data_IF_432932265537
#
_entry.id   IF_432932265537
#
_cell.length_a   1.000
_cell.length_b   1.000
_cell.length_c   1.000
_cell.angle_alpha   90.00
_cell.angle_beta   90.00
_cell.angle_gamma   90.00
#
_symmetry.space_group_name_H-M   'P 1'
#
loop_
_entity.id
_entity.type
_entity.pdbx_description
1 polymer ?
#
# COMPACT_ATOMS: atom_id res chain seq x y z
N UNK A 1 27.45 8.26 21.10
CA UNK A 1 26.03 7.65 20.26
C UNK A 1 26.06 6.52 20.62
N UNK A 2 24.79 6.12 20.38
CA UNK A 2 23.90 5.18 20.66
C UNK A 2 24.28 4.02 19.61
N UNK A 3 24.82 3.32 19.48
CA UNK A 3 24.67 2.11 18.25
C UNK A 3 23.18 1.88 17.99
N UNK A 4 22.81 2.24 17.04
CA UNK A 4 21.33 2.32 16.56
C UNK A 4 21.19 0.52 16.28
N UNK A 5 20.60 -0.13 17.10
CA UNK A 5 20.52 -1.64 16.55
C UNK A 5 19.47 -1.79 15.53
N UNK A 6 20.42 -2.05 14.13
CA UNK A 6 19.34 -2.71 12.89
C UNK A 6 17.64 -3.36 13.11
N UNK A 7 18.35 -4.06 14.16
CA UNK A 7 17.20 -4.72 14.82
C UNK A 7 15.67 -4.31 15.21
N UNK A 8 16.27 -3.25 16.05
CA UNK A 8 15.39 -2.32 16.71
C UNK A 8 14.43 -1.38 15.91
N UNK A 9 15.73 -0.49 14.70
CA UNK A 9 14.95 0.59 13.30
C UNK A 9 13.97 -0.39 12.95
N UNK A 10 14.49 -1.61 12.16
CA UNK A 10 13.47 -2.31 11.51
C UNK A 10 12.48 -2.68 11.92
N UNK A 11 12.33 -3.13 13.12
CA UNK A 11 11.30 -3.52 13.60
C UNK A 11 10.14 -2.14 14.25
N UNK A 12 10.71 -1.14 14.28
CA UNK A 12 10.18 -0.21 14.62
C UNK A 12 9.39 0.73 13.39
N UNK A 13 10.13 0.29 12.30
CA UNK A 13 9.81 0.18 10.82
C UNK A 13 8.72 -0.15 10.60
N UNK A 14 8.68 -1.31 10.99
CA UNK A 14 7.74 -2.21 10.48
C UNK A 14 6.11 -2.39 10.97
N UNK A 15 6.90 -2.04 12.75
CA UNK A 15 5.39 -1.37 13.32
C UNK A 15 4.33 -0.03 12.94
N UNK A 16 5.23 0.88 12.28
CA UNK A 16 4.65 1.94 11.79
C UNK A 16 4.09 2.29 10.31
N UNK A 17 5.12 1.02 9.52
CA UNK A 17 4.67 1.55 8.18
C UNK A 17 3.68 0.29 7.35
N UNK A 18 3.75 -0.93 8.36
CA UNK A 18 3.69 -2.25 7.62
C UNK A 18 3.78 -3.31 6.72
N UNK A 19 4.86 -2.64 6.11
CA UNK A 19 5.49 -2.88 4.45
C UNK A 19 7.05 -2.11 4.87
N UNK A 20 7.93 -3.04 4.59
CA UNK A 20 9.22 -2.01 4.05
C UNK A 20 10.13 -3.11 2.95
N UNK A 21 10.56 -2.09 2.01
CA UNK A 21 10.71 -2.17 0.44
C UNK A 21 12.15 -2.40 -0.56
N UNK A 22 12.39 -3.68 -0.47
CA UNK A 22 13.65 -3.50 -1.52
C UNK A 22 14.20 -2.45 -2.70
N UNK A 23 12.94 -2.60 -3.10
CA UNK A 23 13.10 -1.49 -4.28
C UNK A 23 13.53 0.18 -3.50
N UNK A 24 12.91 0.88 -2.73
CA UNK A 24 12.77 2.02 -2.70
C UNK A 24 14.37 2.32 -1.53
N UNK A 25 15.30 3.38 -1.79
CA UNK A 25 16.19 3.18 -1.73
C UNK A 25 16.56 3.76 -0.23
N UNK A 26 15.95 4.50 0.46
CA UNK A 26 15.71 4.53 2.04
C UNK A 26 15.50 3.61 2.96
N UNK A 27 14.76 2.61 2.25
CA UNK A 27 14.12 1.53 2.34
C UNK A 27 14.92 -0.14 2.34
N UNK A 28 15.55 0.08 1.49
CA UNK A 28 16.51 -0.74 1.16
C UNK A 28 17.59 -1.86 2.21
N UNK A 29 17.90 -1.02 3.52
CA UNK A 29 18.79 -1.40 4.19
C UNK A 29 18.34 -2.27 5.42
N UNK A 30 16.96 -1.99 5.54
CA UNK A 30 16.01 -2.33 6.62
C UNK A 30 15.76 -3.47 5.30
N UNK A 31 15.18 -3.83 4.62
CA UNK A 31 14.50 -4.98 3.53
C UNK A 31 15.27 -6.18 3.68
N UNK A 32 16.82 -5.82 3.27
CA UNK A 32 17.88 -6.96 3.70
C UNK A 32 18.67 -6.99 4.57
N UNK A 33 18.17 -6.26 5.59
CA UNK A 33 18.03 -6.79 7.33
C UNK A 33 17.46 -7.90 7.33
N UNK A 34 15.75 -7.54 7.03
CA UNK A 34 14.87 -8.32 7.28
C UNK A 34 14.99 -9.93 6.30
N UNK A 35 15.48 -9.83 5.55
CA UNK A 35 15.88 -11.16 4.30
C UNK A 35 17.15 -12.00 5.41
N UNK A 36 17.82 -11.25 5.93
CA UNK A 36 18.99 -12.01 6.64
C UNK A 36 19.29 -12.13 7.63
N UNK A 37 18.30 -11.19 8.18
CA UNK A 37 17.71 -11.58 10.16
C UNK A 37 16.52 -11.99 10.15
N UNK A 38 15.54 -12.79 8.84
CA UNK A 38 14.32 -13.08 8.95
C UNK A 38 13.58 -13.78 10.51
N UNK A 39 14.10 -14.65 10.79
CA UNK A 39 13.76 -15.51 12.04
C UNK A 39 14.44 -14.60 13.61
N UNK A 40 14.98 -13.91 13.17
CA UNK A 40 15.60 -12.83 14.73
C UNK A 40 14.55 -11.98 15.02
N UNK A 41 13.75 -11.30 13.34
CA UNK A 41 12.64 -10.32 13.41
C UNK A 41 11.32 -10.57 13.31
N UNK A 42 11.52 -11.70 13.49
CA UNK A 42 10.02 -12.76 13.46
C UNK A 42 9.70 -12.82 15.11
N UNK A 43 10.91 -13.51 15.62
CA UNK A 43 11.31 -13.05 17.93
C UNK A 43 10.49 -12.24 18.18
N UNK A 44 11.20 -11.18 17.74
CA UNK A 44 10.31 -9.89 18.06
C UNK A 44 8.95 -9.73 18.04
N UNK A 45 8.18 -10.19 17.03
CA UNK A 45 7.13 -10.01 16.92
C UNK A 45 5.83 -11.15 17.40
N UNK A 46 6.87 -12.40 17.26
CA UNK A 46 5.84 -13.51 18.00
C UNK A 46 4.90 -13.41 19.30
N UNK A 47 5.17 -12.85 20.46
CA UNK A 47 4.76 -12.85 21.68
C UNK A 47 3.46 -11.57 21.24
N UNK A 48 3.34 -10.63 20.42
CA UNK A 48 2.24 -9.82 19.72
C UNK A 48 1.73 -10.45 19.40
N UNK A 49 1.29 -11.74 18.64
CA UNK A 49 0.69 -12.50 17.38
C UNK A 49 0.94 -12.05 15.89
N UNK A 50 1.97 -11.52 15.79
CA UNK A 50 2.41 -10.83 14.51
C UNK A 50 3.46 -11.62 13.96
N UNK A 51 3.22 -11.64 12.45
CA UNK A 51 4.06 -12.62 11.61
C UNK A 51 4.82 -11.60 10.40
N UNK A 52 5.72 -11.58 10.40
CA UNK A 52 6.56 -11.16 9.43
C UNK A 52 6.71 -12.13 7.52
N UNK A 53 6.19 -11.42 6.98
CA UNK A 53 6.39 -12.22 5.56
C UNK A 53 7.27 -11.60 4.40
N UNK A 54 7.94 -12.20 4.39
CA UNK A 54 8.89 -12.12 3.14
C UNK A 54 8.62 -12.52 1.77
N UNK A 55 8.36 -11.17 1.08
CA UNK A 55 8.40 -11.44 -0.41
C UNK A 55 9.83 -11.19 -1.45
N UNK A 56 9.91 -12.25 -2.35
CA UNK A 56 11.52 -11.67 -2.83
C UNK A 56 11.17 -11.06 -4.27
N UNK A 57 11.64 -10.98 -5.12
CA UNK A 57 11.28 -10.18 -6.22
C UNK A 57 10.56 -11.20 -7.06
N UNK A 58 9.16 -10.68 -7.66
CA UNK A 58 9.64 -8.93 -8.28
C UNK A 58 9.13 -8.31 -7.22
N UNK A 59 8.53 -8.56 -6.17
CA UNK A 59 7.53 -7.45 -5.35
C UNK A 59 9.38 -6.79 -4.21
N UNK A 60 9.88 -7.59 -3.61
CA UNK A 60 10.86 -6.80 -2.67
C UNK A 60 10.44 -6.36 -2.01
N UNK A 61 9.44 -7.09 -0.79
CA UNK A 61 8.91 -6.35 0.38
C UNK A 61 8.82 -7.46 1.43
N UNK A 62 8.87 -6.92 2.53
CA UNK A 62 8.40 -7.06 3.73
C UNK A 62 7.23 -6.68 4.67
N UNK A 63 6.04 -7.75 5.04
CA UNK A 63 5.07 -7.54 5.59
C UNK A 63 5.29 -7.99 6.72
N UNK A 64 4.26 -6.48 8.20
CA UNK A 64 3.65 -7.21 9.23
C UNK A 64 2.78 -7.42 9.13
N UNK A 65 2.06 -8.56 9.34
CA UNK A 65 0.73 -8.75 8.99
C UNK A 65 0.14 -9.33 10.91
N UNK A 66 -1.11 -8.90 11.00
CA UNK A 66 -1.71 -9.39 12.67
C UNK A 66 -3.21 -10.08 12.17
N UNK A 67 -3.13 -11.46 12.73
CA UNK A 67 -3.89 -12.10 12.68
C UNK A 67 -5.73 -11.77 13.33
N UNK A 68 -5.37 -10.88 14.26
CA UNK A 68 -6.25 -9.74 15.53
C UNK A 68 -6.82 -9.09 14.79
N UNK A 69 -8.35 -8.92 14.49
CA UNK A 69 -9.48 -7.89 14.16
C UNK A 69 -8.55 -6.68 15.01
N UNK A 70 -8.48 -6.46 15.86
CA UNK A 70 -8.62 -5.33 16.81
C UNK A 70 -7.24 -4.28 16.54
N UNK A 71 -6.24 -5.29 15.84
CA UNK A 71 -4.98 -5.10 15.61
C UNK A 71 -4.63 -4.31 13.77
N UNK A 72 -5.49 -4.89 13.16
CA UNK A 72 -5.61 -4.46 11.96
C UNK A 72 -5.38 -2.88 11.37
N UNK A 73 -4.98 -2.67 10.74
CA UNK A 73 -5.00 -0.94 9.95
C UNK A 73 -6.62 -1.12 8.77
N UNK A 74 -6.85 -0.29 9.79
CA UNK A 74 -8.81 -0.05 9.53
C UNK A 74 -8.39 1.63 8.55
N UNK A 75 -8.47 0.66 7.10
CA UNK A 75 -8.72 2.26 6.29
C UNK A 75 -9.99 2.51 6.03
N UNK A 76 -9.96 3.91 5.90
CA UNK A 76 -11.12 4.69 5.80
C UNK A 76 -12.38 4.30 4.39
N UNK A 77 -13.39 4.62 4.33
CA UNK A 77 -13.74 4.20 2.97
C UNK A 77 -13.76 4.45 1.64
N UNK A 78 -13.26 5.97 1.93
CA UNK A 78 -11.99 6.77 0.63
C UNK A 78 -10.98 6.46 0.46
N UNK A 79 -9.94 5.77 1.36
CA UNK A 79 -8.69 5.40 1.58
C UNK A 79 -8.62 3.66 1.10
N UNK A 80 -9.82 3.10 1.40
CA UNK A 80 -10.02 1.81 0.33
C UNK A 80 -10.20 2.01 -1.03
N UNK A 81 -11.42 3.19 -1.32
CA UNK A 81 -11.18 3.11 -2.72
C UNK A 81 -10.50 3.53 -3.85
N UNK A 82 -9.45 4.26 -2.58
CA UNK A 82 -8.14 4.95 -3.46
C UNK A 82 -7.09 3.93 -4.15
N UNK A 83 -7.15 3.41 -2.34
CA UNK A 83 -6.55 1.89 -2.73
C UNK A 83 -6.60 1.20 -4.06
N UNK A 84 -8.06 0.90 -3.48
CA UNK A 84 -8.19 0.02 -5.05
C UNK A 84 -8.48 0.23 -6.51
N UNK A 85 -7.94 1.65 -6.89
CA UNK A 85 -8.00 2.51 -8.19
C UNK A 85 -6.82 2.40 -8.05
N UNK A 86 -5.45 2.56 -7.16
CA UNK A 86 -4.23 2.64 -7.57
C UNK A 86 -3.77 1.36 -7.68
N UNK A 87 -4.81 0.27 -7.08
CA UNK A 87 -4.31 -1.29 -7.27
C UNK A 87 -4.37 -1.81 -8.89
N UNK A 88 -5.47 -1.13 -9.50
CA UNK A 88 -5.89 -1.44 -10.80
C UNK A 88 -4.78 -0.54 -11.94
N UNK A 89 -4.71 0.60 -11.14
CA UNK A 89 -3.88 1.08 -12.19
C UNK A 89 -2.20 0.72 -12.31
N UNK A 90 -1.75 -0.04 -11.42
CA UNK A 90 -0.84 -0.47 -10.65
C UNK A 90 -0.52 -1.79 -11.77
N UNK A 91 -1.80 -2.58 -11.87
CA UNK A 91 -1.82 -3.95 -12.74
C UNK A 91 -1.72 -3.12 -14.34
N UNK A 92 -2.69 -2.46 -14.77
CA UNK A 92 -2.55 -1.84 -16.29
C UNK A 92 -1.39 -1.15 -16.31
N UNK A 93 -0.37 -0.80 -15.63
CA UNK A 93 0.95 -0.43 -15.91
C UNK A 93 2.01 -1.37 -15.99
N UNK A 94 1.55 -2.48 -15.16
CA UNK A 94 2.84 -3.59 -15.20
C UNK A 94 2.09 -4.18 -16.26
N UNK A 95 1.50 -4.85 -16.71
CA UNK A 95 1.10 -5.17 -18.51
C UNK A 95 1.65 -4.56 -19.27
N UNK A 96 1.78 -3.31 -19.46
CA UNK A 96 1.77 -2.37 -20.45
C UNK A 96 3.31 -2.15 -20.27
N UNK A 97 4.17 -1.87 -18.99
CA UNK A 97 5.45 -1.72 -19.16
C UNK A 97 6.20 -3.02 -19.58
N UNK A 98 7.60 -2.64 -20.13
CA UNK A 98 8.54 -3.73 -20.60
C UNK A 98 9.32 -4.22 -19.29
N UNK A 99 9.29 -5.27 -19.32
CA UNK A 99 9.70 -6.21 -17.95
C UNK A 99 10.68 -5.59 -16.86
N UNK A 100 11.52 -4.38 -17.35
CA UNK A 100 12.30 -3.81 -16.50
C UNK A 100 12.02 -2.50 -16.01
N UNK A 101 10.80 -2.13 -15.81
CA UNK A 101 10.64 -1.02 -15.45
C UNK A 101 10.55 -0.98 -13.96
N UNK A 102 11.35 -0.81 -12.71
CA UNK A 102 11.31 -0.49 -11.71
C UNK A 102 10.38 0.30 -11.03
N UNK A 103 9.70 1.56 -11.23
CA UNK A 103 8.33 2.27 -10.64
C UNK A 103 7.40 2.41 -11.74
N UNK A 104 6.01 2.18 -10.84
CA UNK A 104 4.97 2.88 -11.46
C UNK A 104 4.76 3.62 -11.34
N UNK A 105 4.10 4.50 -12.26
CA UNK A 105 3.71 6.12 -12.13
C UNK A 105 2.79 6.29 -12.33
N UNK A 106 1.31 6.63 -11.77
CA UNK A 106 0.57 7.25 -12.47
C UNK A 106 -0.16 8.78 -11.98
N UNK A 107 -0.56 9.26 -12.83
CA UNK A 107 -1.30 10.57 -12.93
C UNK A 107 -2.19 10.82 -11.83
N UNK A 108 -2.40 12.38 -11.44
CA UNK A 108 -4.30 12.33 -10.56
C UNK A 108 -5.07 12.35 -11.46
N UNK A 109 -4.97 12.86 -13.02
CA UNK A 109 -6.18 12.47 -13.90
C UNK A 109 -6.39 11.58 -14.15
N UNK A 110 -5.57 10.09 -14.52
CA UNK A 110 -5.84 8.90 -14.45
C UNK A 110 -6.33 8.39 -13.06
N UNK A 111 -5.94 8.42 -12.09
CA UNK A 111 -6.51 8.18 -10.66
C UNK A 111 -8.41 8.46 -10.82
N UNK A 112 -7.76 10.21 -10.95
CA UNK A 112 -9.81 10.45 -11.16
C UNK A 112 -10.46 10.02 -12.09
N UNK A 113 -10.07 9.69 -13.18
CA UNK A 113 -10.61 9.19 -14.40
C UNK A 113 -11.23 7.71 -13.65
N UNK A 114 -10.46 6.99 -13.26
CA UNK A 114 -11.56 5.81 -12.50
C UNK A 114 -11.72 5.32 -11.28
N UNK A 115 -11.93 6.81 -10.48
CA UNK A 115 -12.94 6.96 -9.42
C UNK A 115 -13.86 7.68 -10.27
N UNK A 116 -13.90 8.93 -11.48
CA UNK A 116 -15.37 8.98 -11.59
C UNK A 116 -16.19 7.36 -12.44
N UNK A 117 -15.60 6.57 -12.86
CA UNK A 117 -16.05 4.95 -13.30
C UNK A 117 -17.17 5.07 -12.27
N UNK A 118 -16.55 4.60 -10.39
CA UNK A 118 -17.04 4.40 -9.78
C UNK A 118 -18.26 5.06 -9.05
N UNK A 119 -18.87 6.28 -9.65
CA UNK A 119 -20.20 6.76 -9.44
C UNK A 119 -20.29 6.84 -7.56
N UNK A 120 -19.01 7.87 -6.98
CA UNK A 120 -19.11 8.34 -6.15
C UNK A 120 -19.51 9.59 -5.43
N UNK A 121 -20.27 9.57 -4.53
CA UNK A 121 -21.53 10.97 -4.31
C UNK A 121 -20.35 12.03 -4.06
N UNK A 122 -19.63 11.76 -4.24
CA UNK A 122 -18.33 13.23 -4.01
C UNK A 122 -17.49 13.08 -4.33
N UNK A 123 -16.49 13.71 -6.00
CA UNK A 123 -15.34 14.08 -6.14
C UNK A 123 -14.25 14.53 -5.80
N UNK A 124 -13.08 13.86 -5.45
CA UNK A 124 -12.14 14.26 -4.54
C UNK A 124 -11.37 15.46 -4.98
N UNK A 125 -11.33 16.37 -4.33
CA UNK A 125 -10.46 17.59 -4.74
C UNK A 125 -9.18 17.14 -4.08
N UNK A 126 -8.12 17.81 -4.21
CA UNK A 126 -6.94 17.84 -3.95
C UNK A 126 -6.57 17.74 -2.39
N UNK A 127 -7.11 18.59 -1.77
CA UNK A 127 -7.22 18.76 -0.26
C UNK A 127 -7.58 17.03 0.35
N UNK A 128 -8.28 16.81 0.18
CA UNK A 128 -8.66 15.42 0.15
C UNK A 128 -7.88 14.41 -0.43
N UNK A 129 -7.49 14.15 -1.27
CA UNK A 129 -6.51 13.41 -2.25
C UNK A 129 -4.98 13.64 -1.81
N UNK A 130 -4.81 14.69 -0.56
CA UNK A 130 -3.43 14.73 -0.42
C UNK A 130 -3.66 13.99 1.42
N UNK A 131 -4.95 14.20 1.62
CA UNK A 131 -4.92 13.58 3.09
C UNK A 131 -5.39 12.19 2.80
N UNK A 132 -5.66 11.57 2.10
CA UNK A 132 -5.67 10.02 1.42
C UNK A 132 -4.61 9.56 1.22
N UNK A 133 -3.67 10.52 0.27
CA UNK A 133 -2.33 10.05 0.09
C UNK A 133 -1.34 10.02 1.26
N UNK A 134 -1.70 10.63 2.27
CA UNK A 134 -0.95 10.72 3.75
C UNK A 134 -1.06 9.08 4.41
N UNK A 135 -2.21 9.06 4.35
CA UNK A 135 -2.03 7.58 4.87
C UNK A 135 -1.84 6.36 3.88
N UNK A 136 -2.05 6.15 2.59
CA UNK A 136 -1.31 5.40 1.87
C UNK A 136 0.45 5.09 2.24
N UNK A 137 0.80 6.59 1.95
CA UNK A 137 2.32 6.88 2.04
C UNK A 137 3.18 5.98 3.61
N UNK A 138 1.75 6.98 4.58
CA UNK A 138 2.59 6.10 5.77
C UNK A 138 2.58 4.86 5.98
N UNK A 139 1.74 3.82 5.30
CA UNK A 139 1.71 2.51 5.00
C UNK A 139 2.53 1.61 3.87
N UNK A 140 3.60 2.23 3.25
CA UNK A 140 4.33 2.30 2.29
C UNK A 140 3.58 1.60 0.98
N UNK A 141 2.00 2.25 0.63
CA UNK A 141 1.26 1.33 -0.59
C UNK A 141 2.00 2.61 -1.79
N UNK A 142 1.66 4.10 -1.49
CA UNK A 142 1.80 4.54 -2.68
C UNK A 142 2.46 6.19 -1.32
N UNK A 143 3.56 6.32 -2.83
CA UNK A 143 3.60 8.21 -2.19
C UNK A 143 3.43 9.35 -3.77
N UNK A 144 3.19 10.73 -3.59
CA UNK A 144 3.59 11.52 -4.43
C UNK A 144 4.71 11.54 -4.92
N UNK A 145 5.09 11.98 -6.08
CA UNK A 145 6.28 12.49 -6.36
C UNK A 145 6.37 14.37 -6.42
N UNK A 146 6.79 15.07 -5.23
CA UNK A 146 6.55 16.29 -5.40
C UNK A 146 5.35 16.82 -4.53
N UNK A 147 4.87 18.04 -5.03
CA UNK A 147 3.32 18.56 -4.67
C UNK A 147 2.46 18.33 -5.80
N UNK A 148 1.54 17.52 -5.59
CA UNK A 148 -0.14 17.26 -6.17
C UNK A 148 -1.09 18.75 -5.98
N UNK A 149 0.00 19.23 -7.41
CA UNK A 149 -0.71 20.46 -7.79
C UNK A 149 -1.40 20.75 -9.14
N UNK A 150 -1.81 19.51 -9.43
CA UNK A 150 -2.38 19.28 -11.16
C UNK A 150 -2.87 17.94 -11.22
N UNK A 151 -3.72 17.91 -12.50
CA UNK A 151 -4.04 16.52 -12.66
C UNK A 151 -2.45 15.73 -13.11
N UNK A 152 -1.96 16.34 -14.11
CA UNK A 152 -0.28 16.17 -14.54
C UNK A 152 0.71 15.21 -13.13
N UNK A 153 0.26 16.29 -12.31
CA UNK A 153 0.65 15.28 -10.49
C UNK A 153 0.65 13.86 -10.88
N UNK A 154 2.37 13.49 -10.51
CA UNK A 154 2.75 12.18 -10.58
C UNK A 154 2.52 11.19 -9.12
N UNK A 155 1.83 10.16 -8.97
CA UNK A 155 2.10 9.88 -7.71
C UNK A 155 2.81 8.13 -8.36
N UNK A 156 3.92 7.89 -7.53
CA UNK A 156 4.44 6.54 -7.44
C UNK A 156 3.46 5.62 -6.51
N UNK A 157 3.15 4.29 -7.20
CA UNK A 157 2.43 3.30 -6.38
C UNK A 157 3.34 2.16 -6.44
N UNK A 158 3.59 1.53 -4.80
CA UNK A 158 4.41 0.37 -4.85
C UNK A 158 3.29 -0.79 -5.14
N UNK A 159 4.60 -1.93 -5.14
CA UNK A 159 4.27 -3.67 -4.84
C UNK A 159 3.20 -4.42 -3.98
N UNK A 160 3.17 -3.16 -2.99
CA UNK A 160 2.58 -3.48 -1.62
C UNK A 160 0.95 -3.34 -1.67
N UNK A 161 0.48 -2.26 -2.71
CA UNK A 161 -0.99 -2.46 -3.17
C UNK A 161 -1.50 -3.66 -3.32
N UNK A 162 -0.88 -4.97 -3.97
CA UNK A 162 -0.86 -5.93 -4.08
C UNK A 162 -0.96 -6.81 -2.76
N UNK A 163 -0.49 -6.82 -1.70
CA UNK A 163 -0.80 -7.16 -0.46
C UNK A 163 -1.47 -6.82 0.31
N UNK A 164 -1.87 -5.41 0.37
CA UNK A 164 -2.69 -5.05 1.30
C UNK A 164 -4.19 -5.12 1.28
N UNK A 165 -4.67 -5.52 -0.03
CA UNK A 165 -6.26 -6.04 -0.44
C UNK A 165 -5.90 -7.28 -1.12
N UNK A 166 -5.83 -8.55 -0.79
CA UNK A 166 -5.99 -9.61 -1.27
C UNK A 166 -7.27 -10.33 -2.20
N UNK A 167 -7.04 -10.99 -3.25
CA UNK A 167 -7.99 -11.13 -4.44
C UNK A 167 -9.35 -11.50 -3.38
N UNK A 168 -9.55 -12.47 -2.51
CA UNK A 168 -10.81 -12.53 -1.91
C UNK A 168 -11.17 -11.69 -1.19
N UNK A 169 -11.23 -10.61 -0.62
CA UNK A 169 -11.71 -9.22 -0.21
C UNK A 169 -12.07 -8.33 -0.71
N UNK A 170 -11.18 -8.39 -2.06
CA UNK A 170 -11.98 -7.81 -3.73
C UNK A 170 -13.24 -8.61 -4.12
N UNK A 171 -13.25 -9.19 -3.98
CA UNK A 171 -14.80 -10.55 -4.30
C UNK A 171 -16.01 -9.76 -3.61
N UNK A 172 -15.76 -10.03 -1.91
CA UNK A 172 -16.50 -9.12 -1.13
C UNK A 172 -17.14 -8.14 -1.13
N UNK A 173 -16.22 -7.32 -1.67
CA UNK A 173 -16.36 -5.74 -1.81
C UNK A 173 -17.08 -5.38 -3.19
N UNK A 174 -16.75 -6.12 -4.07
CA UNK A 174 -17.29 -6.39 -5.25
C UNK A 174 -19.17 -6.95 -4.80
N UNK A 175 -19.30 -7.65 -4.29
CA UNK A 175 -20.53 -8.23 -3.84
C UNK A 175 -21.18 -7.29 -3.38
N UNK A 176 -20.69 -6.86 -1.92
CA UNK A 176 -21.47 -5.67 -1.39
C UNK A 176 -21.98 -4.10 -2.15
N UNK A 177 -20.95 -3.94 -3.55
CA UNK A 177 -21.38 -2.97 -4.31
C UNK A 177 -22.59 -3.43 -5.36
N UNK A 178 -22.52 -4.42 -5.38
CA UNK A 178 -24.19 -4.92 -6.20
C UNK A 178 -25.03 -5.37 -5.36
N UNK A 179 -25.06 -5.49 -3.91
CA UNK A 179 -26.30 -5.57 -3.08
C UNK A 179 -26.98 -4.16 -2.86
N UNK A 180 -26.06 -3.95 -2.47
CA UNK A 180 -26.85 -2.13 -2.78
C UNK A 180 -27.49 -1.23 -3.23
N UNK A 181 -27.44 -2.26 -4.85
CA UNK A 181 -27.95 -1.67 -6.25
C UNK A 181 -29.25 -1.72 -6.62
N UNK A 182 -29.64 -2.81 -5.50
CA UNK A 182 -30.69 -3.80 -5.75
C UNK A 182 -31.85 -3.71 -4.85
N UNK A 183 -31.73 -3.39 -3.57
CA UNK A 183 -32.79 -2.24 -2.72
C UNK A 183 -33.71 -1.05 -3.05
N UNK A 184 -32.66 -0.55 -4.00
CA UNK A 184 -33.02 1.03 -4.45
C UNK A 184 -34.45 0.73 -5.61
N UNK A 185 -34.68 0.00 -6.11
CA UNK A 185 -35.11 -0.58 -7.25
C UNK A 185 -36.88 -0.71 -6.82
#
# INVERSE_FOLDING_TARGET
MATINMLEETANYLLNHCFVLGGVEDQRSKYLYVQDHLDEVRAVFAPLGYSVLLYPAPLQAAALVNGHEGSQARLLKYESILLLVLRLLYLQKRESLAANADQVLVTVEEVQTELQKMNLPRRLDQKTLENLMRTLRRYNLARPVGRLTGLDSRIEVFPTVLLALPDADLADAAAESGRTRTELG
#
